data_IF_837407456615
#
_entry.id   IF_837407456615
#
_cell.length_a   1.000
_cell.length_b   1.000
_cell.length_c   1.000
_cell.angle_alpha   90.00
_cell.angle_beta   90.00
_cell.angle_gamma   90.00
#
_symmetry.space_group_name_H-M   'P 1'
#
loop_
_entity.id
_entity.type
_entity.pdbx_description
1 polymer ?
#
# COMPACT_ATOMS: atom_id res chain seq x y z
N UNK A 1 11.27 10.71 -6.57
CA UNK A 1 11.00 10.71 -7.46
C UNK A 1 10.35 8.89 -7.48
N UNK A 2 11.39 8.29 -7.55
CA UNK A 2 11.28 6.39 -7.56
C UNK A 2 10.74 6.02 -6.42
N UNK A 3 10.20 6.19 -5.21
CA UNK A 3 9.13 6.27 -4.00
C UNK A 3 8.33 6.61 -4.42
N UNK A 4 7.99 8.25 -5.05
CA UNK A 4 6.29 8.22 -5.65
C UNK A 4 6.27 6.95 -7.03
N UNK A 5 6.41 6.78 -7.46
CA UNK A 5 6.48 5.78 -8.67
C UNK A 5 5.99 4.56 -8.14
N UNK A 6 6.64 4.04 -6.82
CA UNK A 6 6.15 2.91 -6.24
C UNK A 6 4.86 2.96 -5.56
N UNK A 7 4.39 4.70 -5.14
CA UNK A 7 3.36 4.03 -4.55
C UNK A 7 2.20 4.94 -5.84
N UNK A 8 2.65 4.79 -6.54
CA UNK A 8 1.86 5.39 -8.03
C UNK A 8 1.42 4.09 -8.37
N UNK A 9 2.00 2.81 -8.42
CA UNK A 9 1.91 1.80 -9.06
C UNK A 9 1.12 0.72 -7.88
N UNK A 10 1.45 0.96 -6.66
CA UNK A 10 0.79 0.49 -5.62
C UNK A 10 -1.12 0.83 -5.17
N UNK A 11 -1.24 2.27 -5.87
CA UNK A 11 -2.37 3.01 -5.63
C UNK A 11 -3.42 2.35 -6.98
N UNK A 12 -2.65 2.22 -7.98
CA UNK A 12 -3.41 2.41 -9.42
C UNK A 12 -5.07 1.14 -8.97
N UNK A 13 -4.19 0.08 -8.56
CA UNK A 13 -5.01 -0.77 -8.58
C UNK A 13 -6.12 -0.95 -8.48
N UNK A 14 -6.29 -0.21 -7.09
CA UNK A 14 -7.36 0.41 -6.49
C UNK A 14 -8.37 1.70 -6.96
N UNK A 15 -7.58 2.19 -7.82
CA UNK A 15 -8.58 3.57 -8.69
C UNK A 15 -9.02 3.00 -9.92
N UNK A 16 -8.66 1.71 -10.58
CA UNK A 16 -8.88 1.32 -11.62
C UNK A 16 -9.86 0.39 -11.05
N UNK A 17 -10.08 -0.12 -10.74
CA UNK A 17 -10.75 -1.43 -10.03
C UNK A 17 -12.44 -1.34 -10.23
N UNK A 18 -13.05 -0.54 -10.22
CA UNK A 18 -14.83 -0.08 -10.39
C UNK A 18 -14.69 -0.40 -12.14
N UNK A 19 -14.00 -0.18 -12.77
CA UNK A 19 -13.55 -0.57 -13.91
C UNK A 19 -13.44 -1.49 -14.44
N UNK A 20 -12.17 -2.69 -14.05
CA UNK A 20 -11.64 -3.69 -14.11
C UNK A 20 -11.88 -5.17 -13.43
N UNK A 21 -12.57 -5.00 -12.58
CA UNK A 21 -13.08 -5.54 -12.06
C UNK A 21 -14.62 -6.28 -12.86
N UNK A 22 -15.49 -5.53 -12.76
CA UNK A 22 -16.75 -6.09 -13.70
C UNK A 22 -16.46 -6.68 -15.55
N UNK A 23 -15.41 -6.14 -15.72
CA UNK A 23 -15.16 -6.56 -17.28
C UNK A 23 -14.18 -7.93 -17.19
N UNK A 24 -13.26 -7.88 -16.39
CA UNK A 24 -12.21 -9.19 -16.33
C UNK A 24 -13.59 -10.49 -15.08
N UNK A 25 -14.50 -10.00 -14.56
CA UNK A 25 -15.36 -11.02 -13.88
C UNK A 25 -14.42 -11.44 -12.63
N UNK A 26 -13.92 -10.56 -11.67
CA UNK A 26 -12.78 -10.69 -10.81
C UNK A 26 -13.79 -10.54 -9.53
N UNK A 27 -13.70 -11.84 -8.82
CA UNK A 27 -14.78 -11.85 -7.16
C UNK A 27 -13.75 -10.43 -6.42
N UNK A 28 -14.42 -9.97 -5.18
CA UNK A 28 -13.70 -9.60 -4.30
C UNK A 28 -12.35 -10.20 -4.02
N UNK A 29 -12.60 -11.42 -2.98
CA UNK A 29 -11.76 -12.32 -3.34
C UNK A 29 -10.43 -11.85 -3.64
N UNK A 30 -10.76 -12.21 -5.05
CA UNK A 30 -9.52 -12.22 -5.64
C UNK A 30 -8.92 -11.31 -6.18
N UNK A 31 -9.86 -10.04 -6.17
CA UNK A 31 -9.64 -8.24 -5.98
C UNK A 31 -8.40 -7.91 -5.12
N UNK A 32 -8.48 -8.42 -3.66
CA UNK A 32 -8.22 -8.61 -2.33
C UNK A 32 -6.44 -9.64 -2.36
N UNK A 33 -6.14 -10.34 -3.07
CA UNK A 33 -5.07 -11.03 -3.80
C UNK A 33 -4.69 -10.71 -4.12
N UNK A 34 -4.75 -9.83 -5.35
CA UNK A 34 -3.94 -9.31 -6.41
C UNK A 34 -3.60 -7.69 -5.39
N UNK A 35 -4.69 -6.77 -4.67
CA UNK A 35 -3.55 -5.86 -4.11
C UNK A 35 -3.05 -6.39 -3.05
N UNK A 36 -3.34 -7.17 -1.98
CA UNK A 36 -2.65 -7.61 -0.96
C UNK A 36 -1.60 -8.47 -1.07
N UNK A 37 -2.03 -9.93 -0.83
CA UNK A 37 -0.98 -11.06 -0.55
C UNK A 37 -0.25 -11.48 -1.58
N UNK A 38 -0.63 -11.20 -3.02
CA UNK A 38 0.07 -11.68 -4.31
C UNK A 38 1.27 -10.98 -4.63
N UNK A 39 1.29 -9.26 -3.85
CA UNK A 39 2.15 -8.77 -4.16
C UNK A 39 3.03 -8.42 -2.43
N UNK A 40 2.56 -8.92 -1.55
CA UNK A 40 3.05 -8.21 -0.20
C UNK A 40 4.12 -9.95 -0.18
N UNK A 41 3.34 -11.11 -0.05
CA UNK A 41 4.33 -12.51 -0.25
C UNK A 41 5.62 -12.48 -0.63
N UNK A 42 6.05 -11.68 -1.73
CA UNK A 42 7.05 -12.29 -2.53
C UNK A 42 7.87 -10.65 -2.80
N UNK A 43 7.34 -9.22 -2.45
CA UNK A 43 7.79 -8.05 -1.97
C UNK A 43 8.57 -8.64 -0.98
N UNK A 44 7.91 -9.20 0.32
CA UNK A 44 8.50 -9.63 1.60
C UNK A 44 9.85 -10.66 1.45
N UNK A 45 9.55 -11.48 0.99
CA UNK A 45 10.38 -12.49 0.80
C UNK A 45 12.02 -12.77 -0.25
N UNK A 46 11.30 -11.94 -1.34
CA UNK A 46 12.37 -11.71 -2.33
C UNK A 46 13.24 -10.14 -1.79
N UNK A 47 12.48 -9.52 -0.74
CA UNK A 47 13.25 -8.28 -0.35
C UNK A 47 14.41 -8.31 0.37
N UNK A 48 14.47 -9.45 0.99
CA UNK A 48 15.46 -10.03 2.34
C UNK A 48 16.87 -10.04 1.55
N UNK A 49 16.57 -11.36 0.36
CA UNK A 49 18.08 -11.39 -0.87
C UNK A 49 18.22 -10.16 -0.95
N UNK A 50 17.41 -9.30 -1.49
CA UNK A 50 17.73 -8.24 -2.85
C UNK A 50 18.53 -7.59 -1.79
N UNK A 51 18.08 -6.67 -0.30
CA UNK A 51 18.69 -6.24 0.01
C UNK A 51 20.20 -6.64 0.64
N UNK A 52 20.36 -7.64 0.80
CA UNK A 52 22.04 -8.48 1.07
C UNK A 52 22.95 -8.12 -0.35
N UNK A 53 21.74 -8.89 -1.40
CA UNK A 53 22.69 -8.20 -2.35
C UNK A 53 22.89 -6.99 -2.60
N UNK A 54 22.37 -6.14 -2.26
CA UNK A 54 22.43 -4.49 -2.36
C UNK A 54 23.63 -3.85 -1.65
N UNK A 55 23.67 -4.95 -0.51
CA UNK A 55 24.74 -4.03 0.08
C UNK A 55 26.01 -4.80 -0.35
N UNK A 56 26.73 -5.49 -1.23
CA UNK A 56 27.90 -5.98 -1.58
C UNK A 56 27.74 -5.28 -3.34
N UNK A 57 26.80 -5.13 -3.65
CA UNK A 57 27.06 -4.60 -5.17
C UNK A 57 26.52 -2.99 -5.26
N UNK A 58 26.19 -2.62 -6.50
CA UNK A 58 26.27 -1.05 -6.97
C UNK A 58 24.72 -1.15 -6.89
N UNK A 59 24.45 -0.27 -6.02
CA UNK A 59 23.25 -0.13 -5.49
C UNK A 59 22.34 0.89 -6.53
N UNK A 60 22.91 1.56 -7.37
CA UNK A 60 22.33 2.56 -8.20
C UNK A 60 21.76 2.05 -9.54
N UNK A 61 22.55 0.90 -10.02
CA UNK A 61 22.23 -0.32 -11.07
C UNK A 61 21.39 -1.32 -10.46
N UNK A 62 21.71 -2.08 -9.63
CA UNK A 62 20.24 -2.49 -9.20
C UNK A 62 18.87 -1.92 -8.73
N UNK A 63 18.70 -0.73 -8.18
CA UNK A 63 17.31 0.48 -8.25
C UNK A 63 17.47 0.32 -9.90
N UNK A 64 17.93 1.04 -10.53
CA UNK A 64 17.53 0.96 -11.85
C UNK A 64 16.64 0.15 -12.53
N UNK A 65 17.84 -1.16 -12.71
CA UNK A 65 16.73 -2.77 -13.27
C UNK A 65 15.82 -2.81 -12.35
N UNK A 66 15.45 -2.63 -11.15
CA UNK A 66 14.43 -3.00 -10.05
C UNK A 66 13.48 -2.30 -10.85
N UNK A 67 13.58 -0.53 -10.95
CA UNK A 67 12.51 0.43 -11.29
C UNK A 67 12.35 -0.17 -12.78
N UNK A 68 12.93 -0.51 -13.97
CA UNK A 68 12.54 -0.54 -14.93
C UNK A 68 11.99 -1.77 -15.25
N UNK A 69 11.81 -2.87 -14.45
CA UNK A 69 11.49 -4.41 -14.17
C UNK A 69 9.93 -4.31 -13.54
N UNK A 70 9.84 -3.76 -12.70
CA UNK A 70 8.28 -3.55 -12.31
C UNK A 70 7.26 -2.49 -13.06
N UNK A 71 8.14 -1.53 -13.63
CA UNK A 71 8.11 0.03 -14.12
C UNK A 71 6.80 -1.17 -15.54
N UNK A 72 7.97 -1.97 -16.54
CA UNK A 72 7.17 -3.20 -17.92
C UNK A 72 6.56 -3.62 -16.96
N UNK A 73 6.52 -4.39 -15.62
CA UNK A 73 5.30 -5.59 -15.37
C UNK A 73 4.10 -4.44 -15.06
N UNK A 74 4.08 -3.40 -14.81
CA UNK A 74 3.30 -2.26 -14.37
C UNK A 74 2.47 -2.09 -15.56
N UNK A 75 3.02 -1.85 -16.60
CA UNK A 75 2.40 -1.51 -18.30
C UNK A 75 2.25 -2.75 -18.86
N UNK A 76 2.90 -3.82 -18.71
CA UNK A 76 2.04 -5.43 -18.71
C UNK A 76 0.84 -5.72 -18.08
N UNK A 77 0.59 -5.26 -17.24
CA UNK A 77 -0.86 -5.16 -16.45
C UNK A 77 -2.03 -4.81 -17.44
N UNK A 78 -2.04 -3.68 -18.16
CA UNK A 78 -2.57 -3.35 -19.07
C UNK A 78 -3.01 -4.27 -20.14
N UNK A 79 -2.02 -5.24 -20.20
CA UNK A 79 -2.11 -5.99 -21.43
C UNK A 79 -2.87 -7.25 -21.14
N UNK A 80 -3.23 -7.42 -19.78
CA UNK A 80 -3.94 -8.39 -18.89
C UNK A 80 -5.58 -8.85 -20.29
N UNK A 81 -5.05 -10.22 -20.57
CA UNK A 81 -6.81 -10.78 -21.50
C UNK A 81 -5.99 -12.22 -21.02
N UNK A 82 -7.02 -13.22 -21.82
CA UNK A 82 -6.86 -14.60 -21.68
C UNK A 82 -5.75 -14.63 -22.87
N UNK A 83 -4.65 -15.25 -22.56
CA UNK A 83 -3.80 -15.52 -23.60
C UNK A 83 -3.65 -17.19 -23.50
N UNK A 84 -3.54 -17.93 -24.45
CA UNK A 84 -3.36 -19.46 -25.02
C UNK A 84 -1.76 -19.39 -25.45
N UNK A 85 -1.12 -20.71 -24.93
CA UNK A 85 -0.10 -20.94 -25.21
C UNK A 85 0.17 -22.31 -25.39
N UNK A 86 0.55 -22.58 -25.82
CA UNK A 86 0.32 -24.35 -26.47
C UNK A 86 -0.21 -25.16 -26.21
N UNK A 87 -1.89 -24.69 -26.12
CA UNK A 87 -3.15 -25.66 -25.74
C UNK A 87 -3.45 -25.03 -24.18
N UNK A 88 -2.69 -24.46 -23.40
CA UNK A 88 -3.23 -24.07 -22.23
C UNK A 88 -3.46 -22.52 -22.02
N UNK A 89 -4.46 -22.58 -21.87
CA UNK A 89 -5.52 -21.08 -21.69
C UNK A 89 -5.23 -20.97 -20.32
N UNK A 90 -4.59 -19.39 -19.87
CA UNK A 90 -4.60 -19.02 -18.84
C UNK A 90 -5.67 -17.62 -18.98
N UNK A 91 -6.63 -17.77 -18.45
CA UNK A 91 -7.64 -16.60 -17.49
C UNK A 91 -6.62 -15.10 -17.49
N UNK A 92 -7.15 -14.30 -17.87
CA UNK A 92 -6.98 -12.61 -17.81
C UNK A 92 -6.30 -12.73 -15.97
N UNK A 93 -7.19 -13.17 -15.16
CA UNK A 93 -6.83 -12.57 -13.54
C UNK A 93 -5.00 -13.14 -13.17
N UNK A 94 -5.06 -14.58 -13.87
CA UNK A 94 -3.48 -15.31 -13.84
C UNK A 94 -2.55 -14.86 -14.29
N UNK A 95 -3.01 -13.65 -15.71
CA UNK A 95 -2.02 -12.75 -16.36
C UNK A 95 -1.63 -11.74 -15.49
N UNK A 96 -2.93 -11.20 -15.29
CA UNK A 96 -2.56 -9.72 -14.18
C UNK A 96 -1.98 -10.44 -12.75
N UNK A 97 -2.24 -11.32 -12.19
CA UNK A 97 -1.60 -11.46 -10.57
C UNK A 97 -0.44 -12.14 -10.98
N UNK A 98 0.27 -12.56 -12.01
CA UNK A 98 1.43 -12.70 -12.76
C UNK A 98 2.22 -11.67 -13.03
N UNK A 99 1.81 -10.46 -13.66
CA UNK A 99 2.45 -8.98 -13.67
C UNK A 99 2.58 -8.09 -11.96
N UNK A 100 1.52 -8.44 -11.31
CA UNK A 100 1.81 -8.12 -9.70
C UNK A 100 2.92 -8.64 -9.24
N UNK A 101 2.64 -9.73 -9.41
CA UNK A 101 3.78 -10.70 -8.88
C UNK A 101 5.41 -10.04 -9.16
N UNK A 102 5.40 -9.73 -10.68
CA UNK A 102 6.53 -8.90 -10.88
C UNK A 102 7.13 -7.38 -10.48
N UNK A 103 5.59 -7.31 -10.50
CA UNK A 103 5.90 -5.87 -9.58
C UNK A 103 6.22 -5.83 -8.56
N UNK A 104 5.38 -6.67 -7.26
CA UNK A 104 6.14 -6.81 -5.67
C UNK A 104 7.96 -7.36 -6.13
N UNK A 105 8.40 -8.01 -6.63
CA UNK A 105 9.93 -8.74 -6.96
C UNK A 105 10.41 -7.63 -7.36
N UNK A 106 10.00 -6.49 -8.32
CA UNK A 106 11.12 -5.30 -8.74
C UNK A 106 10.83 -4.47 -7.56
N UNK A 107 9.55 -4.03 -6.99
CA UNK A 107 10.11 -2.77 -6.04
C UNK A 107 10.26 -3.19 -4.23
N UNK A 108 10.80 -4.63 -4.60
CA UNK A 108 11.27 -4.84 -3.55
C UNK A 108 13.01 -4.83 -3.33
N UNK A 109 13.51 -4.90 -4.55
CA UNK A 109 14.66 -4.04 -4.56
C UNK A 109 15.45 -2.45 -4.19
N UNK A 110 13.64 -2.04 -4.47
CA UNK A 110 14.24 -0.12 -4.45
C UNK A 110 14.55 0.09 -3.22
N UNK A 111 13.92 -0.05 -2.04
CA UNK A 111 13.27 0.92 -0.64
C UNK A 111 14.88 0.32 0.13
N UNK A 112 15.52 -1.03 0.23
CA UNK A 112 16.98 -1.00 1.43
C UNK A 112 18.04 -0.34 0.83
N UNK A 113 18.12 -0.42 -0.86
CA UNK A 113 19.72 0.52 -1.67
C UNK A 113 19.48 2.13 -1.32
N UNK A 114 17.95 2.21 -1.32
CA UNK A 114 17.65 3.97 -1.70
C UNK A 114 18.07 4.61 -0.15
N UNK A 115 17.58 3.76 0.72
CA UNK A 115 18.28 4.18 2.27
C UNK A 115 19.83 3.95 2.50
N UNK A 116 19.98 3.31 1.78
CA UNK A 116 21.74 2.93 2.10
C UNK A 116 22.30 3.81 1.46
N UNK A 117 21.95 4.46 0.46
CA UNK A 117 22.53 5.46 -0.78
C UNK A 117 22.34 7.13 -0.06
N UNK A 118 21.14 7.13 0.70
CA UNK A 118 20.83 8.64 1.27
C UNK A 118 21.80 8.49 2.53
N UNK A 119 22.06 7.42 3.41
CA UNK A 119 22.83 7.48 4.06
C UNK A 119 24.58 7.95 4.27
N UNK A 120 24.85 7.20 2.59
CA UNK A 120 26.40 7.64 2.65
C UNK A 120 25.77 8.94 1.71
N UNK A 121 24.91 9.52 1.37
CA UNK A 121 25.20 11.16 0.48
C UNK A 121 25.01 12.08 2.02
N UNK A 122 24.19 11.80 2.50
CA UNK A 122 23.87 12.75 3.54
C UNK A 122 24.50 12.51 5.01
N UNK A 123 25.04 13.40 5.55
CA UNK A 123 25.95 13.07 7.26
C UNK A 123 24.82 12.95 8.36
N UNK A 124 24.96 12.54 9.32
CA UNK A 124 23.72 12.31 10.64
C UNK A 124 22.98 13.15 10.73
N UNK A 125 23.39 14.19 10.59
CA UNK A 125 22.84 15.32 11.37
C UNK A 125 21.35 15.89 10.11
N UNK A 126 21.70 15.86 8.94
CA UNK A 126 21.00 15.69 8.25
C UNK A 126 20.10 14.49 7.30
N UNK A 127 20.63 13.44 7.85
CA UNK A 127 20.18 12.11 7.24
C UNK A 127 18.34 12.08 7.41
N UNK A 128 17.89 11.83 8.79
CA UNK A 128 16.62 12.00 8.86
C UNK A 128 15.78 13.06 8.08
N UNK A 129 16.35 14.39 7.49
CA UNK A 129 15.40 15.42 6.74
C UNK A 129 15.24 14.87 5.52
N UNK A 130 16.71 14.08 4.80
CA UNK A 130 16.58 13.32 3.61
C UNK A 130 15.87 12.12 3.29
N UNK A 131 15.81 10.87 4.56
CA UNK A 131 14.92 10.39 4.79
C UNK A 131 13.35 10.77 4.79
N UNK A 132 13.13 12.01 5.23
CA UNK A 132 11.52 12.23 5.58
C UNK A 132 11.36 12.59 4.40
N UNK A 133 12.19 13.72 3.56
CA UNK A 133 11.61 14.21 1.76
C UNK A 133 11.29 12.38 0.83
N UNK A 134 12.53 11.65 1.40
CA UNK A 134 12.05 10.10 0.53
C UNK A 134 10.57 9.53 0.78
N UNK A 135 10.50 9.60 2.54
CA UNK A 135 9.22 8.66 2.48
C UNK A 135 7.81 10.10 1.80
N UNK A 136 8.31 11.13 1.47
CA UNK A 136 6.98 11.74 1.26
C UNK A 136 6.71 11.65 -0.25
N UNK A 137 6.82 10.44 -0.35
CA UNK A 137 6.85 9.71 -1.70
C UNK A 137 5.96 9.05 -1.90
N UNK A 138 5.33 8.33 -0.90
CA UNK A 138 4.13 7.87 -0.47
C UNK A 138 3.27 8.32 -0.56
N UNK A 139 2.62 9.65 0.22
CA UNK A 139 1.45 10.65 0.36
C UNK A 139 1.68 10.91 -1.45
N UNK A 140 2.86 11.67 -2.00
CA UNK A 140 2.76 11.75 -3.32
C UNK A 140 2.61 11.25 -4.02
N UNK A 141 2.71 10.19 -4.35
CA UNK A 141 2.71 8.78 -4.75
C UNK A 141 1.08 8.31 -5.05
N UNK A 142 0.46 7.87 -3.84
CA UNK A 142 -0.86 7.72 -4.01
C UNK A 142 -1.91 8.70 -4.26
N UNK A 143 -1.30 10.24 -3.91
CA UNK A 143 -2.09 11.14 -4.42
C UNK A 143 -2.06 11.60 -6.02
N UNK A 144 -0.85 11.22 -6.78
CA UNK A 144 -0.84 11.59 -8.05
C UNK A 144 -1.50 9.74 -8.67
N UNK A 145 -1.46 8.63 -8.07
CA UNK A 145 -2.27 7.44 -8.60
C UNK A 145 -4.00 7.87 -8.82
N UNK A 146 -4.21 8.71 -7.74
CA UNK A 146 -5.71 9.49 -8.18
C UNK A 146 -5.48 10.35 -8.99
N UNK A 147 -5.12 11.44 -9.24
CA UNK A 147 -5.02 12.41 -9.88
C UNK A 147 -4.62 12.55 -11.49
N UNK A 148 -3.60 10.95 -11.90
CA UNK A 148 -3.45 10.86 -12.99
C UNK A 148 -4.26 9.21 -13.24
N UNK A 149 -4.73 8.80 -12.89
CA UNK A 149 -5.01 6.96 -12.57
C UNK A 149 -6.44 7.06 -13.11
N UNK A 150 -7.50 8.18 -12.45
CA UNK A 150 -8.70 7.90 -12.53
C UNK A 150 -9.54 8.53 -13.85
N UNK A 151 -9.26 10.09 -13.70
CA UNK A 151 -9.03 10.64 -14.76
C UNK A 151 -8.64 10.15 -16.81
N UNK A 152 -7.70 9.17 -16.17
CA UNK A 152 -7.52 8.48 -17.60
C UNK A 152 -8.11 6.92 -17.54
N UNK A 153 -8.47 6.85 -16.60
CA UNK A 153 -9.11 5.52 -16.50
C UNK A 153 -10.69 5.57 -17.37
N UNK A 154 -10.77 6.63 -16.63
CA UNK A 154 -12.86 7.46 -17.32
C UNK A 154 -12.86 7.95 -18.80
N UNK A 155 -11.37 8.23 -19.06
CA UNK A 155 -11.33 8.76 -20.44
C UNK A 155 -10.92 7.91 -21.49
N UNK A 156 -10.23 6.97 -21.38
CA UNK A 156 -9.29 5.87 -21.92
C UNK A 156 -9.02 4.38 -21.56
N UNK A 157 -9.47 4.20 -20.28
CA UNK A 157 -10.14 2.70 -19.70
C UNK A 157 -9.20 2.30 -19.07
N UNK A 158 -9.25 1.42 -17.70
CA UNK A 158 -8.11 0.74 -16.94
C UNK A 158 -6.90 0.76 -17.62
N UNK A 159 -7.08 -0.17 -18.96
CA UNK A 159 -5.86 -0.60 -19.53
C UNK A 159 -4.94 0.58 -20.31
N UNK A 160 -4.94 1.68 -20.56
CA UNK A 160 -4.58 3.23 -20.67
C UNK A 160 -3.64 3.83 -19.60
N UNK A 161 -4.65 3.53 -18.29
CA UNK A 161 -3.67 3.71 -16.93
C UNK A 161 -2.78 3.24 -16.76
N UNK A 162 -2.84 1.89 -16.87
CA UNK A 162 -1.04 1.12 -16.79
C UNK A 162 -0.25 1.74 -17.57
N UNK A 163 -0.81 2.08 -18.96
CA UNK A 163 0.49 2.21 -19.95
C UNK A 163 0.99 3.42 -19.24
N UNK A 164 0.03 4.08 -18.97
CA UNK A 164 0.82 5.95 -18.86
C UNK A 164 1.08 5.81 -17.16
N UNK A 165 0.95 5.10 -16.62
CA UNK A 165 1.91 4.97 -15.29
C UNK A 165 2.89 4.19 -15.29
N UNK A 166 2.80 3.16 -15.76
CA UNK A 166 3.81 2.17 -15.92
C UNK A 166 4.98 2.87 -16.93
N UNK A 167 4.70 2.94 -18.31
CA UNK A 167 5.76 3.65 -19.20
C UNK A 167 6.64 4.43 -18.80
N UNK A 168 6.41 5.44 -18.51
CA UNK A 168 7.34 6.71 -17.84
C UNK A 168 8.36 5.92 -17.00
N UNK A 169 7.67 5.21 -16.34
CA UNK A 169 8.96 4.56 -14.86
C UNK A 169 10.73 3.68 -15.52
N UNK A 170 10.14 3.34 -16.80
CA UNK A 170 11.18 2.89 -17.33
C UNK A 170 12.37 3.71 -17.49
N UNK A 171 11.48 5.27 -18.27
CA UNK A 171 12.56 6.41 -18.87
C UNK A 171 13.12 6.74 -16.96
N UNK A 172 12.59 7.07 -16.27
CA UNK A 172 13.22 7.11 -14.32
C UNK A 172 14.17 6.28 -14.53
N UNK A 173 14.05 5.18 -14.61
CA UNK A 173 15.18 4.03 -14.22
C UNK A 173 16.20 4.91 -15.36
N UNK A 174 16.42 4.94 -16.53
CA UNK A 174 17.05 5.67 -16.92
C UNK A 174 17.82 6.22 -16.86
N UNK A 175 17.02 7.78 -16.29
CA UNK A 175 17.57 9.08 -15.59
C UNK A 175 18.28 8.56 -14.34
N UNK A 176 17.72 7.57 -13.48
CA UNK A 176 18.23 7.58 -12.25
C UNK A 176 19.89 7.16 -12.35
N UNK A 177 20.05 6.00 -13.26
CA UNK A 177 21.28 5.09 -13.62
C UNK A 177 22.10 6.40 -14.22
N UNK A 178 22.20 7.02 -15.14
CA UNK A 178 22.78 8.27 -15.68
C UNK A 178 22.92 9.73 -14.94
N UNK A 179 22.03 9.44 -13.91
CA UNK A 179 22.30 10.92 -12.78
C UNK A 179 22.35 10.71 -11.30
N UNK A 180 22.50 9.74 -10.73
CA UNK A 180 22.69 9.40 -9.42
C UNK A 180 24.21 8.51 -9.81
N UNK A 181 24.95 9.37 -8.95
CA UNK A 181 26.51 8.37 -8.84
C UNK A 181 26.43 7.79 -7.49
N UNK A 182 27.40 6.15 -7.46
CA UNK A 182 27.71 5.71 -6.78
C UNK A 182 28.18 6.07 -5.39
N UNK A 183 28.24 6.50 -4.22
CA UNK A 183 29.33 7.28 -3.48
C UNK A 183 30.15 5.85 -2.78
N UNK A 184 31.02 5.90 -2.50
CA UNK A 184 32.03 4.59 -1.41
C UNK A 184 30.84 4.39 0.08
N UNK A 185 31.05 3.44 0.27
CA UNK A 185 30.54 3.31 1.69
C UNK A 185 30.62 3.75 2.32
N UNK A 186 30.10 4.57 2.95
CA UNK A 186 30.34 5.05 4.59
C UNK A 186 31.23 6.67 4.13
N UNK A 187 30.98 7.73 3.11
CA UNK A 187 31.04 8.34 2.58
C UNK A 187 31.45 9.44 3.36
N UNK A 188 30.25 9.51 4.21
CA UNK A 188 29.73 10.62 4.93
C UNK A 188 29.23 9.96 6.51
N UNK A 189 30.18 9.43 6.92
CA UNK A 189 31.07 8.99 8.05
C UNK A 189 32.04 9.40 8.75
N UNK A 190 32.43 9.59 10.19
CA UNK A 190 33.32 10.73 10.53
C UNK A 190 34.47 9.34 10.71
N UNK A 191 35.78 10.27 10.08
CA UNK A 191 36.69 9.06 10.26
C UNK A 191 37.21 8.47 11.41
N UNK A 192 37.91 7.53 11.05
CA UNK A 192 37.71 6.58 12.37
C UNK A 192 36.47 5.66 12.54
N UNK A 193 35.72 5.50 12.06
CA UNK A 193 34.30 5.02 12.32
C UNK A 193 34.45 3.93 12.22
N UNK A 194 34.87 3.27 13.05
CA UNK A 194 34.59 1.26 13.40
C UNK A 194 33.40 0.91 13.09
N UNK A 195 33.08 0.84 11.89
CA UNK A 195 31.66 -0.42 11.50
C UNK A 195 31.45 -1.11 12.20
N UNK A 196 30.88 -1.28 13.92
CA UNK A 196 30.76 -2.65 14.60
C UNK A 196 30.19 -3.27 13.99
N UNK A 197 30.91 -4.52 14.22
CA UNK A 197 29.94 -5.67 13.67
C UNK A 197 28.49 -6.29 13.90
N UNK A 198 27.69 -6.28 12.55
CA UNK A 198 25.72 -6.14 12.86
C UNK A 198 26.05 -7.37 13.96
N UNK A 199 25.13 -7.33 14.94
CA UNK A 199 24.88 -8.38 15.89
C UNK A 199 24.38 -9.92 14.49
N UNK A 200 24.91 -10.93 14.80
CA UNK A 200 24.17 -11.80 14.24
C UNK A 200 22.71 -11.50 14.63
N UNK A 201 21.73 -12.42 13.39
CA UNK A 201 20.66 -11.94 13.45
C UNK A 201 19.50 -12.87 14.64
N UNK A 202 20.28 -13.79 14.59
CA UNK A 202 19.49 -14.77 15.82
C UNK A 202 19.70 -13.96 17.32
N UNK A 203 21.19 -13.31 17.49
CA UNK A 203 21.13 -12.30 18.48
C UNK A 203 20.02 -11.06 18.81
N UNK A 204 19.98 -10.72 17.58
CA UNK A 204 18.79 -9.30 17.43
C UNK A 204 17.94 -9.77 17.86
N UNK A 205 17.43 -11.04 17.36
CA UNK A 205 16.07 -11.62 17.33
C UNK A 205 15.95 -11.92 18.85
N UNK A 206 16.73 -12.70 19.49
CA UNK A 206 17.23 -13.23 21.39
C UNK A 206 17.04 -11.14 21.74
N UNK A 207 17.61 -10.90 21.68
CA UNK A 207 17.50 -9.05 22.59
C UNK A 207 15.71 -9.15 22.64
N UNK A 208 14.85 -8.85 20.82
CA UNK A 208 13.96 -8.28 20.66
C UNK A 208 12.19 -9.26 21.29
N UNK A 209 12.78 -10.59 21.50
CA UNK A 209 12.29 -12.01 21.91
C UNK A 209 11.71 -11.26 23.56
N UNK A 210 12.81 -10.67 24.13
CA UNK A 210 12.87 -9.87 25.69
C UNK A 210 11.96 -8.71 25.93
N UNK A 211 11.54 -8.04 24.33
CA UNK A 211 11.27 -6.62 24.77
C UNK A 211 9.20 -7.20 24.00
N UNK A 212 8.53 -7.11 25.41
CA UNK A 212 7.11 -6.79 25.48
C UNK A 212 6.77 -5.72 24.56
N UNK A 213 6.76 -4.63 24.99
CA UNK A 213 6.76 -3.35 24.21
C UNK A 213 6.68 -3.76 22.48
N UNK A 214 8.02 -4.29 21.99
CA UNK A 214 7.79 -4.29 20.59
C UNK A 214 7.10 -4.58 19.87
N UNK A 215 6.83 -6.26 20.67
CA UNK A 215 5.95 -6.92 19.89
C UNK A 215 4.25 -6.69 20.38
N UNK A 216 3.83 -5.58 21.19
CA UNK A 216 2.79 -5.46 21.46
C UNK A 216 2.78 -4.04 19.81
N UNK A 217 3.57 -3.21 20.26
CA UNK A 217 3.52 -2.32 19.41
C UNK A 217 3.49 -3.02 17.63
N UNK A 218 4.25 -3.69 17.62
CA UNK A 218 3.68 -4.76 16.15
C UNK A 218 2.39 -5.31 15.78
N UNK A 219 2.04 -5.78 16.61
CA UNK A 219 0.36 -6.46 16.74
C UNK A 219 -0.09 -5.18 16.60
N UNK A 220 -0.21 -4.09 17.08
CA UNK A 220 -1.04 -2.72 17.11
C UNK A 220 -0.95 -2.26 15.78
N UNK A 221 0.41 -2.00 15.14
CA UNK A 221 0.69 -1.37 13.82
C UNK A 221 -0.01 -2.12 12.74
N UNK A 222 0.51 -3.81 13.13
CA UNK A 222 -0.52 -4.59 12.17
C UNK A 222 -1.25 -4.83 11.66
N UNK A 223 -2.01 -4.47 12.94
CA UNK A 223 -4.00 -4.44 13.17
C UNK A 223 -4.39 -2.90 12.12
N UNK A 224 -3.65 -2.17 13.01
CA UNK A 224 -3.87 -1.00 12.12
C UNK A 224 -3.59 -0.66 10.70
N UNK A 225 -2.55 -1.26 10.16
CA UNK A 225 -2.08 -1.94 8.52
C UNK A 225 -2.99 -2.76 7.85
N UNK A 226 -3.54 -3.82 8.41
CA UNK A 226 -4.40 -4.60 8.28
C UNK A 226 -5.91 -4.06 7.69
N UNK A 227 -6.72 -2.97 8.82
CA UNK A 227 -7.48 -2.39 8.42
C UNK A 227 -7.41 -0.87 7.67
N UNK A 228 -6.36 -0.74 7.67
CA UNK A 228 -6.28 0.31 6.87
C UNK A 228 -5.80 0.22 5.40
N UNK A 229 -4.95 -0.79 4.59
CA UNK A 229 -4.76 -1.51 3.42
C UNK A 229 -6.01 -2.47 3.04
N UNK A 230 -6.33 -3.00 3.80
CA UNK A 230 -8.08 -3.64 3.30
C UNK A 230 -8.88 -2.33 2.97
N UNK A 231 -9.24 -0.91 3.69
CA UNK A 231 -10.28 -0.36 3.74
C UNK A 231 -9.57 0.72 1.89
N UNK A 232 -8.13 0.89 1.77
CA UNK A 232 -7.98 1.77 0.99
C UNK A 232 -8.21 0.57 -0.16
N UNK A 233 -7.84 -0.21 -0.26
CA UNK A 233 -7.87 -1.21 -1.50
C UNK A 233 -9.55 -1.17 -2.02
N UNK A 234 -10.39 -0.94 -1.26
CA UNK A 234 -11.69 -1.31 -1.65
C UNK A 234 -12.60 -0.25 -1.41
N UNK A 235 -11.81 1.03 -1.51
CA UNK A 235 -12.66 2.30 -1.34
C UNK A 235 -12.97 2.71 -2.01
N UNK A 236 -12.54 2.76 -3.49
CA UNK A 236 -13.12 3.37 -5.09
C UNK A 236 -14.17 2.49 -5.45
N UNK A 237 -14.27 0.90 -4.98
CA UNK A 237 -15.06 0.35 -5.39
C UNK A 237 -15.94 0.47 -4.31
N UNK A 238 -16.39 0.71 -2.84
CA UNK A 238 -17.38 1.27 -2.16
C UNK A 238 -17.89 2.35 -2.76
N UNK A 239 -17.34 3.78 -2.67
CA UNK A 239 -18.04 4.97 -3.30
C UNK A 239 -18.57 4.22 -4.88
N UNK A 240 -18.26 3.67 -5.62
CA UNK A 240 -18.99 3.36 -6.74
C UNK A 240 -19.77 2.85 -6.74
N UNK A 241 -20.17 1.80 -5.73
CA UNK A 241 -20.89 0.75 -5.66
C UNK A 241 -22.44 1.81 -4.96
N UNK A 242 -21.64 2.73 -4.07
CA UNK A 242 -22.74 2.89 -2.40
C UNK A 242 -23.69 4.29 -3.49
N UNK A 243 -22.62 5.31 -4.48
CA UNK A 243 -22.97 6.94 -4.86
C UNK A 243 -22.99 6.91 -5.99
N UNK A 244 -22.63 5.39 -6.73
CA UNK A 244 -22.42 5.48 -8.43
C UNK A 244 -21.39 6.17 -9.06
N UNK A 245 -20.54 6.52 -8.36
CA UNK A 245 -19.45 7.67 -9.06
C UNK A 245 -18.42 6.55 -9.83
N UNK A 246 -18.02 6.97 -11.18
CA UNK A 246 -16.92 7.40 -12.05
C UNK A 246 -15.85 6.88 -11.08
N UNK A 247 -14.82 6.25 -11.90
CA UNK A 247 -13.70 5.86 -10.69
C UNK A 247 -12.41 6.96 -11.03
N UNK A 248 -12.88 7.74 -11.81
CA UNK A 248 -11.73 9.32 -11.99
C UNK A 248 -13.29 10.07 -10.90
N UNK A 249 -14.12 10.29 -11.01
CA UNK A 249 -15.18 11.11 -9.83
C UNK A 249 -14.37 10.56 -8.37
N UNK A 250 -14.51 8.97 -7.79
CA UNK A 250 -14.00 8.45 -7.06
C UNK A 250 -12.64 9.27 -6.50
N UNK A 251 -12.22 9.32 -7.40
CA UNK A 251 -10.59 9.38 -7.40
C UNK A 251 -10.00 10.84 -6.94
N UNK A 252 -10.82 11.43 -7.79
CA UNK A 252 -10.61 13.02 -7.40
C UNK A 252 -11.70 13.55 -6.13
N UNK A 253 -12.65 13.28 -6.50
CA UNK A 253 -13.80 14.05 -4.87
C UNK A 253 -13.66 13.26 -4.07
N UNK A 254 -13.27 12.05 -3.77
CA UNK A 254 -13.12 11.37 -2.39
C UNK A 254 -12.06 11.19 -2.43
N UNK A 255 -11.15 10.00 -3.20
CA UNK A 255 -9.74 9.43 -2.86
C UNK A 255 -8.17 10.37 -2.54
N UNK A 256 -8.42 11.73 -3.63
CA UNK A 256 -7.55 12.42 -3.13
C UNK A 256 -7.54 13.00 -1.71
N UNK A 257 -8.77 14.20 -1.93
CA UNK A 257 -9.21 14.97 -0.48
C UNK A 257 -8.72 13.92 0.95
N UNK A 258 -9.35 12.19 0.82
CA UNK A 258 -8.57 11.56 1.70
C UNK A 258 -7.35 11.02 1.88
N UNK A 259 -6.55 11.40 1.14
CA UNK A 259 -5.33 11.03 1.05
C UNK A 259 -4.49 11.93 1.70
N UNK A 260 -4.65 13.98 0.72
CA UNK A 260 -4.19 14.78 1.63
C UNK A 260 -4.60 14.59 3.24
N UNK A 261 -5.31 15.12 3.54
CA UNK A 261 -6.21 14.91 5.11
C UNK A 261 -5.35 14.24 5.86
N UNK A 262 -4.92 12.34 5.27
CA UNK A 262 -4.22 11.75 5.98
C UNK A 262 -2.57 12.18 6.17
N UNK A 263 -2.40 12.77 4.78
CA UNK A 263 -0.77 13.50 5.15
C UNK A 263 -0.90 14.33 6.45
N UNK A 264 -1.38 15.36 6.20
CA UNK A 264 -1.89 16.42 7.21
C UNK A 264 -2.09 15.83 8.61
N UNK A 265 -2.88 14.63 8.79
CA UNK A 265 -2.97 14.47 10.71
C UNK A 265 -1.66 13.51 10.79
N UNK A 266 -1.28 13.06 9.42
CA UNK A 266 0.33 12.12 9.84
C UNK A 266 1.05 13.14 10.06
N UNK A 267 1.48 14.48 9.90
CA UNK A 267 2.58 15.37 10.32
C UNK A 267 2.18 16.48 11.43
N UNK A 268 0.44 16.04 11.58
CA UNK A 268 0.13 16.99 12.86
C UNK A 268 0.14 16.30 14.14
N UNK A 269 0.07 14.90 14.05
CA UNK A 269 -0.26 13.54 15.05
C UNK A 269 1.36 13.50 14.91
N UNK A 270 2.05 13.67 14.61
CA UNK A 270 3.61 13.24 14.88
C UNK A 270 4.34 14.51 15.39
N UNK A 271 3.92 15.59 15.72
CA UNK A 271 4.02 16.96 16.47
C UNK A 271 3.37 16.54 17.06
N UNK A 272 2.03 16.68 17.12
CA UNK A 272 1.78 16.83 18.41
C UNK A 272 1.83 15.75 19.78
N UNK A 273 2.65 14.29 19.11
CA UNK A 273 3.25 13.65 20.12
C UNK A 273 4.48 13.66 20.66
N UNK A 274 5.33 14.30 19.76
CA UNK A 274 6.77 14.89 20.45
C UNK A 274 6.68 15.95 21.04
N UNK A 275 5.75 17.03 20.86
CA UNK A 275 5.93 18.11 22.02
C UNK A 275 5.06 17.46 23.69
N UNK A 276 4.24 16.46 23.10
CA UNK A 276 3.52 16.15 24.60
C UNK A 276 4.56 14.98 25.12
N UNK A 277 5.32 14.32 24.41
CA UNK A 277 6.23 13.58 24.98
C UNK A 277 7.56 14.00 25.87
N UNK A 278 7.67 15.39 25.83
CA UNK A 278 8.63 16.26 26.35
C UNK A 278 8.05 16.15 28.35
N UNK A 279 6.30 16.00 28.36
CA UNK A 279 6.01 15.73 29.19
C UNK A 279 5.79 14.47 29.62
N UNK A 280 5.33 13.78 28.58
CA UNK A 280 4.27 12.44 29.25
C UNK A 280 5.07 11.39 28.73
N UNK A 281 5.96 10.57 28.79
CA UNK A 281 7.00 9.80 28.33
C UNK A 281 6.52 8.93 27.58
N UNK A 282 5.31 8.24 27.77
CA UNK A 282 4.12 7.25 26.82
C UNK A 282 3.20 8.30 26.34
N UNK A 283 3.42 9.18 26.24
CA UNK A 283 2.51 10.23 25.08
C UNK A 283 1.99 9.86 23.60
N UNK A 284 3.19 8.95 23.11
CA UNK A 284 3.29 8.56 21.33
C UNK A 284 2.72 7.40 21.48
N UNK A 285 2.96 6.69 22.94
CA UNK A 285 1.80 5.26 22.74
C UNK A 285 0.35 5.50 23.16
N UNK A 286 0.01 6.34 23.98
CA UNK A 286 -1.46 6.94 24.09
C UNK A 286 -2.08 7.58 23.39
N UNK A 287 -1.46 8.77 22.28
CA UNK A 287 -1.77 9.18 21.35
C UNK A 287 -2.37 8.44 20.39
N UNK A 288 -1.40 7.47 20.29
CA UNK A 288 -1.80 6.33 19.22
C UNK A 288 -2.69 6.00 19.43
N UNK A 289 -3.45 4.90 20.65
CA UNK A 289 -3.99 4.13 20.83
C UNK A 289 -5.33 4.92 20.86
N UNK A 290 -5.49 6.36 21.29
CA UNK A 290 -6.89 7.24 21.55
C UNK A 290 -6.69 7.49 19.66
N UNK A 291 -6.18 7.81 18.90
CA UNK A 291 -6.32 8.12 17.55
C UNK A 291 -6.39 7.27 16.70
N UNK A 292 -6.28 5.73 16.58
CA UNK A 292 -6.91 4.83 16.50
C UNK A 292 -8.39 4.18 17.12
N UNK A 293 -8.74 4.65 18.13
CA UNK A 293 -9.84 4.04 18.77
C UNK A 293 -10.76 5.61 18.10
N UNK A 294 -10.66 6.73 18.24
CA UNK A 294 -11.47 8.49 17.62
C UNK A 294 -11.71 7.61 16.28
N UNK A 295 -10.91 7.25 15.21
CA UNK A 295 -11.09 7.05 14.08
C UNK A 295 -12.41 6.27 13.47
N UNK A 296 -12.50 4.66 14.49
CA UNK A 296 -13.16 4.23 14.60
C UNK A 296 -14.41 4.82 14.71
N UNK A 297 -15.54 5.37 15.32
CA UNK A 297 -17.05 6.07 14.49
C UNK A 297 -16.64 6.81 13.10
N UNK A 298 -15.61 7.59 13.17
CA UNK A 298 -15.89 8.07 11.39
C UNK A 298 -15.26 7.14 10.19
N UNK A 299 -15.26 6.12 10.21
CA UNK A 299 -15.17 4.91 9.42
C UNK A 299 -16.75 4.75 9.70
N UNK A 300 -17.14 4.45 10.36
CA UNK A 300 -18.25 3.80 10.87
C UNK A 300 -19.52 4.65 10.53
N UNK A 301 -19.58 5.77 10.90
CA UNK A 301 -20.36 7.11 9.70
C UNK A 301 -19.93 6.87 8.53
N UNK A 302 -18.82 7.27 7.88
CA UNK A 302 -18.55 7.41 6.53
C UNK A 302 -19.16 6.11 5.48
N UNK A 303 -19.14 4.38 6.16
CA UNK A 303 -19.85 3.41 5.38
C UNK A 303 -21.51 3.34 5.43
N UNK A 304 -21.47 3.72 6.49
CA UNK A 304 -23.43 4.10 7.24
C UNK A 304 -23.95 5.15 6.60
N UNK A 305 -23.32 5.97 5.58
CA UNK A 305 -24.42 7.24 5.53
C UNK A 305 -24.17 7.43 3.81
N UNK A 306 -25.75 7.44 3.23
CA UNK A 306 -26.15 7.62 1.97
C UNK A 306 -25.66 8.90 1.53
N UNK A 307 -25.41 9.92 2.08
CA UNK A 307 -24.75 11.33 2.06
C UNK A 307 -23.35 11.08 1.85
N UNK A 308 -23.29 11.65 0.24
CA UNK A 308 -21.47 11.69 0.10
C UNK A 308 -20.67 12.63 0.67
N UNK A 309 -21.29 13.71 0.74
CA UNK A 309 -20.33 14.76 1.69
C UNK A 309 -20.18 14.86 3.31
N UNK A 310 -20.84 13.89 4.05
CA UNK A 310 -21.25 13.44 5.19
C UNK A 310 -19.49 11.95 5.40
N UNK A 311 -20.12 11.10 4.06
CA UNK A 311 -18.91 9.93 3.59
C UNK A 311 -17.58 10.45 3.51
N UNK A 312 -17.21 11.60 2.66
CA UNK A 312 -16.38 12.53 2.29
C UNK A 312 -15.48 13.20 3.24
N UNK A 313 -16.56 13.82 4.54
CA UNK A 313 -15.76 14.69 5.45
C UNK A 313 -15.40 13.38 6.36
N UNK A 314 -16.40 12.07 6.85
CA UNK A 314 -15.61 11.52 7.74
C UNK A 314 -14.49 10.25 7.41
N UNK A 315 -14.43 10.47 6.15
CA UNK A 315 -13.38 9.65 5.64
C UNK A 315 -11.90 10.67 5.81
N UNK A 316 -11.57 11.95 5.41
CA UNK A 316 -11.21 12.63 5.56
C UNK A 316 -10.55 12.62 7.13
N UNK A 317 -11.67 12.95 8.42
CA UNK A 317 -11.42 13.16 9.36
C UNK A 317 -10.79 11.71 10.15
N UNK A 318 -11.06 10.60 9.85
CA UNK A 318 -10.82 9.18 10.63
C UNK A 318 -9.27 9.02 9.51
N UNK A 319 -9.41 9.16 8.54
CA UNK A 319 -7.72 9.18 7.96
C UNK A 319 -6.67 9.99 8.46
N UNK A 320 -6.73 11.16 8.45
CA UNK A 320 -5.86 12.30 9.06
C UNK A 320 -5.44 11.68 10.65
N UNK A 321 -6.86 10.96 11.43
CA UNK A 321 -6.49 10.57 13.11
C UNK A 321 -5.59 9.42 13.32
N UNK A 322 -5.95 8.55 12.21
CA UNK A 322 -5.55 7.10 11.91
C UNK A 322 -4.34 7.17 11.80
N UNK A 323 -3.78 7.89 10.68
CA UNK A 323 -2.04 7.33 10.21
C UNK A 323 -1.21 8.00 11.20
N UNK A 324 -1.90 8.33 12.53
CA UNK A 324 -0.64 9.15 13.51
C UNK A 324 -0.05 7.44 13.61
N UNK A 325 -0.34 6.30 14.21
CA UNK A 325 0.25 5.55 14.31
C UNK A 325 1.58 5.35 13.67
N UNK A 326 1.68 6.01 12.61
CA UNK A 326 2.76 5.57 11.94
C UNK A 326 4.56 5.83 12.56
N UNK A 327 4.31 7.08 13.00
CA UNK A 327 5.06 7.88 13.70
C UNK A 327 5.60 7.07 15.19
N UNK A 328 4.60 6.86 15.63
CA UNK A 328 4.94 6.01 16.70
C UNK A 328 5.58 4.67 16.57
N UNK A 329 5.20 3.56 15.26
CA UNK A 329 5.76 2.32 15.13
C UNK A 329 7.14 2.47 15.25
N UNK A 330 7.61 3.30 14.17
CA UNK A 330 8.98 3.60 14.31
C UNK A 330 9.52 4.31 15.24
N UNK A 331 9.05 5.46 16.34
CA UNK A 331 9.64 5.74 17.83
C UNK A 331 10.15 4.72 18.48
N UNK A 332 9.18 4.12 18.82
CA UNK A 332 8.39 2.59 19.55
C UNK A 332 9.31 1.39 19.50
N UNK A 333 9.26 1.20 18.11
CA UNK A 333 10.07 -0.10 17.53
C UNK A 333 11.60 0.53 17.74
N UNK A 334 12.13 1.47 17.58
CA UNK A 334 13.92 1.88 17.39
C UNK A 334 14.07 2.33 19.19
N UNK A 335 13.43 2.53 20.06
CA UNK A 335 13.45 3.25 21.62
C UNK A 335 13.88 2.16 22.14
N UNK A 336 13.16 1.00 22.47
CA UNK A 336 12.83 0.04 23.55
C UNK A 336 13.95 -0.95 22.87
N UNK A 337 15.09 -1.00 22.11
CA UNK A 337 15.81 -2.04 21.41
C UNK A 337 17.20 -1.12 21.51
N UNK A 338 18.85 -1.71 21.44
CA UNK A 338 20.05 -1.10 21.58
C UNK A 338 20.30 -0.51 20.13
N UNK A 339 21.04 0.44 20.15
CA UNK A 339 21.33 0.49 18.78
C UNK A 339 21.75 -0.34 17.82
N UNK A 340 22.49 -1.35 18.17
CA UNK A 340 23.41 -2.25 17.03
C UNK A 340 22.37 -3.09 16.80
N UNK A 341 20.79 -3.33 17.34
CA UNK A 341 19.65 -3.94 16.35
C UNK A 341 18.24 -3.04 16.42
N UNK A 342 18.46 -1.73 16.36
CA UNK A 342 17.45 -1.08 15.45
C UNK A 342 17.14 -1.26 14.34
N UNK A 343 18.17 -1.39 13.12
CA UNK A 343 17.98 -2.30 11.77
C UNK A 343 16.97 -3.13 11.74
N UNK A 344 17.36 -4.49 12.60
CA UNK A 344 17.25 -5.89 12.77
C UNK A 344 15.19 -5.46 13.46
N UNK A 345 15.41 -4.94 13.98
CA UNK A 345 14.25 -4.07 14.90
C UNK A 345 12.89 -3.57 13.36
N UNK A 346 13.42 -2.70 13.40
CA UNK A 346 12.78 -2.19 11.62
C UNK A 346 12.09 -2.60 10.76
N UNK A 347 13.69 -4.38 10.58
CA UNK A 347 13.40 -5.38 9.15
C UNK A 347 12.03 -6.10 10.12
N UNK A 348 12.17 -6.27 11.86
CA UNK A 348 11.30 -7.31 11.46
C UNK A 348 9.69 -7.37 11.95
N UNK A 349 9.62 -5.74 12.31
CA UNK A 349 8.10 -4.84 12.25
C UNK A 349 7.80 -4.76 11.15
N UNK A 350 8.59 -4.23 9.56
CA UNK A 350 7.86 -4.09 8.14
C UNK A 350 7.24 -5.60 8.13
N UNK A 351 8.26 -6.37 7.97
CA UNK A 351 8.27 -8.05 7.37
C UNK A 351 6.59 -8.52 8.21
N UNK A 352 6.28 -8.12 9.47
CA UNK A 352 4.82 -8.51 10.04
C UNK A 352 3.46 -7.67 9.70
N UNK A 353 4.20 -6.10 9.27
CA UNK A 353 3.38 -4.95 8.90
C UNK A 353 2.86 -5.21 7.39
N UNK A 354 4.10 -5.37 7.21
CA UNK A 354 3.48 -5.68 5.41
C UNK A 354 3.00 -7.23 4.96
N UNK A 355 3.56 -8.11 5.42
CA UNK A 355 3.12 -9.61 5.29
C UNK A 355 1.66 -9.68 5.98
N UNK A 356 1.32 -9.53 6.80
CA UNK A 356 0.35 -9.40 7.54
C UNK A 356 -1.07 -8.50 7.81
N UNK A 357 -0.09 -7.38 7.65
CA UNK A 357 -1.08 -6.23 7.33
C UNK A 357 -1.68 -5.65 6.38
N UNK A 358 -0.84 -5.57 5.20
CA UNK A 358 -0.58 -5.12 3.82
C UNK A 358 -1.05 -6.50 2.69
N UNK A 359 -0.70 -7.45 3.48
CA UNK A 359 -0.99 -8.59 2.52
C UNK A 359 -2.41 -9.52 2.55
N UNK A 360 -2.72 -9.30 3.79
CA UNK A 360 -4.12 -10.31 4.02
C UNK A 360 -5.31 -9.24 4.70
N UNK A 361 -4.73 -8.09 4.96
CA UNK A 361 -5.85 -6.94 4.85
C UNK A 361 -6.89 -7.08 3.83
N UNK A 362 -6.61 -6.52 2.43
CA UNK A 362 -7.04 -6.25 1.14
C UNK A 362 -7.76 -8.10 0.82
N UNK A 363 -7.29 -9.05 1.26
CA UNK A 363 -7.94 -10.32 0.87
C UNK A 363 -8.73 -11.37 1.65
N UNK A 364 -8.87 -10.52 3.22
CA UNK A 364 -9.88 -10.78 4.17
C UNK A 364 -11.02 -10.00 3.39
N UNK A 365 -10.45 -8.61 3.88
CA UNK A 365 -11.92 -7.79 3.26
C UNK A 365 -12.62 -8.53 1.95
N UNK A 366 -11.98 -8.73 0.79
CA UNK A 366 -12.64 -9.11 -0.26
C UNK A 366 -13.76 -10.78 -0.03
N UNK A 367 -12.64 -11.48 0.62
CA UNK A 367 -13.13 -12.49 1.29
C UNK A 367 -14.68 -12.44 1.82
N UNK A 368 -14.34 -11.67 3.13
CA UNK A 368 -15.43 -11.05 4.08
C UNK A 368 -16.90 -10.72 3.34
N UNK A 369 -16.58 -9.51 1.85
CA UNK A 369 -17.81 -8.91 1.32
C UNK A 369 -18.17 -9.79 0.47
N UNK A 370 -17.35 -10.95 -0.44
CA UNK A 370 -18.32 -12.09 -1.15
C UNK A 370 -18.77 -13.42 -0.33
N UNK A 371 -18.72 -13.35 0.85
CA UNK A 371 -19.22 -14.05 2.19
C UNK A 371 -20.46 -13.18 1.87
N UNK A 372 -20.24 -12.06 2.49
CA UNK A 372 -21.38 -11.37 3.39
C UNK A 372 -22.60 -11.42 2.05
N UNK A 373 -21.88 -10.90 0.62
CA UNK A 373 -23.15 -10.98 -0.97
C UNK A 373 -23.85 -12.38 -1.16
N UNK A 374 -22.82 -13.34 -0.84
CA UNK A 374 -23.72 -14.44 -1.11
C UNK A 374 -24.78 -14.68 0.09
N UNK A 375 -24.35 -14.64 1.35
CA UNK A 375 -25.33 -14.84 2.54
C UNK A 375 -26.73 -13.78 2.26
N UNK A 376 -26.11 -12.70 2.15
CA UNK A 376 -27.46 -11.40 1.34
C UNK A 376 -28.52 -12.30 0.55
N UNK A 377 -27.79 -12.64 -0.61
CA UNK A 377 -28.41 -13.03 -2.13
C UNK A 377 -29.13 -14.29 -1.56
N UNK A 378 -28.96 -15.10 -0.83
CA UNK A 378 -29.60 -16.50 -0.66
C UNK A 378 -30.61 -16.03 0.29
N UNK A 379 -30.50 -15.27 1.49
CA UNK A 379 -31.86 -14.92 2.13
C UNK A 379 -32.65 -14.38 1.39
N UNK A 380 -32.38 -13.59 0.15
CA UNK A 380 -33.51 -12.70 -1.03
C UNK A 380 -34.06 -13.97 -1.79
N UNK A 381 -33.42 -15.30 -1.74
CA UNK A 381 -34.10 -16.21 -2.57
C UNK A 381 -33.57 -16.37 -3.89
N UNK A 382 -32.51 -15.48 -4.18
CA UNK A 382 -31.82 -15.90 -5.26
C UNK A 382 -30.30 -16.13 -5.30
N UNK A 383 -30.17 -17.25 -4.89
CA UNK A 383 -29.04 -17.33 -4.63
C UNK A 383 -28.08 -18.15 -6.10
N UNK A 384 -28.82 -18.00 -7.20
CA UNK A 384 -28.20 -18.25 -8.47
C UNK A 384 -27.30 -17.10 -8.84
N UNK A 385 -28.13 -15.55 -8.03
CA UNK A 385 -27.20 -14.83 -8.57
C UNK A 385 -25.45 -14.56 -7.96
N UNK A 386 -24.64 -14.15 -9.02
CA UNK A 386 -23.70 -14.30 -8.08
C UNK A 386 -23.18 -12.65 -8.66
N UNK A 387 -21.64 -12.33 -7.77
CA UNK A 387 -21.60 -10.61 -8.02
C UNK A 387 -21.51 -9.85 -8.90
N UNK A 388 -21.20 -10.87 -9.98
CA UNK A 388 -20.29 -10.63 -11.78
C UNK A 388 -21.39 -10.39 -12.61
N UNK A 389 -22.85 -11.23 -12.18
CA UNK A 389 -23.82 -10.91 -12.72
C UNK A 389 -24.59 -9.34 -12.05
N UNK A 390 -24.38 -9.08 -11.10
CA UNK A 390 -24.77 -7.80 -10.43
C UNK A 390 -23.68 -6.49 -10.82
N UNK A 391 -22.64 -6.95 -11.51
CA UNK A 391 -22.16 -5.94 -12.14
C UNK A 391 -21.49 -5.61 -13.13
N UNK A 392 -21.30 -4.02 -13.82
CA UNK A 392 -21.00 -4.15 -14.70
C UNK A 392 -22.27 -3.89 -16.04
N UNK A 393 -22.04 -4.49 -16.83
CA UNK A 393 -22.73 -4.73 -17.83
C UNK A 393 -23.51 -6.04 -17.94
N UNK A 394 -23.87 -6.74 -17.27
CA UNK A 394 -24.29 -8.11 -16.84
C UNK A 394 -25.50 -7.48 -15.97
N UNK A 395 -25.36 -6.79 -15.21
CA UNK A 395 -26.41 -6.47 -14.74
C UNK A 395 -27.89 -5.58 -15.65
N UNK A 396 -27.55 -4.95 -16.71
CA UNK A 396 -28.65 -5.23 -17.72
C UNK A 396 -29.52 -6.00 -18.08
N UNK A 397 -29.04 -6.83 -18.27
CA UNK A 397 -29.30 -8.24 -18.16
C UNK A 397 -30.24 -9.19 -17.55
N UNK A 398 -29.91 -8.55 -16.40
CA UNK A 398 -31.35 -9.32 -15.10
C UNK A 398 -32.34 -8.54 -15.41
N UNK A 399 -33.59 -9.48 -15.07
CA UNK A 399 -34.98 -8.93 -15.04
C UNK A 399 -34.32 -7.56 -13.39
N UNK A 400 -35.60 -6.94 -13.29
CA UNK A 400 -36.17 -5.80 -12.25
C UNK A 400 -36.11 -6.49 -11.22
N UNK A 401 -36.43 -7.67 -10.80
CA UNK A 401 -36.61 -8.51 -9.29
C UNK A 401 -35.01 -8.65 -8.97
N UNK A 402 -34.16 -9.52 -10.16
CA UNK A 402 -33.08 -9.77 -9.66
C UNK A 402 -32.14 -8.61 -9.45
N UNK A 403 -31.99 -7.53 -10.26
CA UNK A 403 -31.51 -6.13 -10.17
C UNK A 403 -31.78 -5.75 -8.70
N UNK A 404 -33.16 -5.42 -8.20
CA UNK A 404 -33.58 -4.86 -6.69
C UNK A 404 -32.49 -6.02 -6.02
N UNK A 405 -32.72 -7.47 -5.67
CA UNK A 405 -31.65 -8.54 -4.99
C UNK A 405 -30.36 -7.82 -5.11
N UNK A 406 -29.83 -7.32 -6.30
CA UNK A 406 -28.53 -7.22 -6.60
C UNK A 406 -28.24 -5.80 -5.70
N UNK A 407 -29.10 -4.91 -5.97
CA UNK A 407 -28.80 -3.19 -5.42
C UNK A 407 -29.07 -3.70 -3.86
N UNK A 408 -30.64 -4.43 -3.04
CA UNK A 408 -30.09 -4.74 -2.00
C UNK A 408 -28.74 -5.80 -0.79
N UNK A 409 -28.61 -6.43 -2.04
CA UNK A 409 -26.91 -7.17 -1.72
C UNK A 409 -25.76 -6.55 -1.48
N UNK A 410 -25.64 -5.41 -1.98
CA UNK A 410 -25.13 -4.44 -2.21
C UNK A 410 -24.05 -3.42 -1.40
#
# INVERSE_FOLDING_TARGET
LVYILNFVDRGLLSVVAPQMKPELGISDTAFGLLTGFGFALLYTVVGIPLAQFAETRHRVWIMSVCVALWSLATALCGLSREVTLGGITLGAVWVLLSCRVAVGIGEAGCTPPANSLIADYYPANKRSTALGYYAMGVTLGGALANLVGGPITDAFGWRAAFFVIGAPGVLVAILLKMTVKEPPRGYTDPPGTVRSARPSFKLALAELSTKTSFWVMCAGATVAAFCGYGISSFQSLFINRSFGLSAGEAALMINTPVALSSAVGTVAMGWMAERMSKKYPNAIAWMTAIGLTLSVPFYLLAFSTSNLMVCLVALCLGGAIKYGYLAAQYTIGQGVVSAQVRAVSTAVMLFLVNLLGYGFGPLFIGWLSDLLFKLQVTELGAAELTRKMCEGAAKTALSAMEQGVCAAAH
#
